data_IF_123797524496
#
_entry.id   IF_123797524496
#
_cell.length_a   1.000
_cell.length_b   1.000
_cell.length_c   1.000
_cell.angle_alpha   90.00
_cell.angle_beta   90.00
_cell.angle_gamma   90.00
#
_symmetry.space_group_name_H-M   'P 1'
#
loop_
_entity.id
_entity.type
_entity.pdbx_description
1 polymer ?
#
# COMPACT_ATOMS: atom_id res chain seq x y z
N UNK A 1 4.41 -13.17 -0.36
CA UNK A 1 4.21 -13.28 -1.32
C UNK A 1 5.07 -12.24 -1.67
N UNK A 2 4.81 -10.72 -1.06
CA UNK A 2 5.35 -9.80 -1.38
C UNK A 2 7.06 -9.54 -1.85
N UNK A 3 7.81 -10.58 -0.83
CA UNK A 3 9.46 -10.23 -1.12
C UNK A 3 10.25 -11.62 -1.78
N UNK A 4 8.91 -12.65 -2.35
CA UNK A 4 9.36 -13.48 -3.33
C UNK A 4 9.25 -13.21 -4.58
N UNK A 5 8.23 -12.22 -4.89
CA UNK A 5 7.76 -10.91 -6.06
C UNK A 5 9.72 -10.38 -6.21
N UNK A 6 9.69 -10.04 -5.23
CA UNK A 6 10.59 -8.77 -5.21
C UNK A 6 12.02 -9.12 -5.62
N UNK A 7 12.42 -10.72 -5.10
CA UNK A 7 13.60 -10.94 -5.12
C UNK A 7 13.92 -11.85 -6.51
N UNK A 8 12.68 -12.16 -6.96
CA UNK A 8 12.61 -12.92 -8.40
C UNK A 8 11.78 -11.59 -9.50
N UNK A 9 12.84 -10.65 -9.85
CA UNK A 9 11.44 -10.59 -10.73
C UNK A 9 11.29 -10.68 -12.30
N UNK A 10 12.16 -11.70 -13.07
CA UNK A 10 12.13 -12.83 -14.08
C UNK A 10 11.41 -13.77 -13.52
N UNK A 11 10.51 -14.33 -12.86
CA UNK A 11 10.34 -15.47 -12.10
C UNK A 11 9.06 -15.86 -13.31
N UNK A 12 8.42 -16.81 -14.00
CA UNK A 12 7.54 -17.03 -14.83
C UNK A 12 6.34 -17.10 -13.86
N UNK A 13 6.51 -17.18 -12.42
CA UNK A 13 5.06 -17.20 -11.17
C UNK A 13 5.33 -16.32 -10.61
N UNK A 14 4.18 -15.75 -10.43
CA UNK A 14 3.99 -14.81 -9.39
C UNK A 14 3.76 -15.23 -7.94
N UNK A 15 4.59 -15.04 -6.85
CA UNK A 15 4.39 -15.42 -5.40
C UNK A 15 3.16 -15.52 -5.21
N UNK A 16 1.86 -14.97 -5.11
CA UNK A 16 0.70 -15.40 -5.28
C UNK A 16 0.70 -17.30 -5.01
N UNK A 17 1.54 -17.20 -6.55
CA UNK A 17 0.70 -18.79 -7.02
C UNK A 17 1.83 -19.98 -6.49
N UNK A 18 2.74 -19.50 -5.62
CA UNK A 18 3.62 -20.27 -5.38
C UNK A 18 3.70 -20.90 -3.94
N UNK A 19 3.96 -21.90 -3.08
CA UNK A 19 3.95 -22.15 -1.81
C UNK A 19 4.43 -21.64 -0.79
N UNK A 20 3.80 -21.26 0.50
CA UNK A 20 4.52 -20.30 1.41
C UNK A 20 6.07 -20.92 1.83
N UNK A 21 5.97 -22.42 1.64
CA UNK A 21 7.28 -22.71 1.98
C UNK A 21 8.40 -22.49 1.02
N UNK A 22 8.50 -21.93 -0.37
CA UNK A 22 8.98 -21.90 -1.04
C UNK A 22 9.09 -20.12 -1.26
N UNK A 23 8.36 -19.18 -0.12
CA UNK A 23 8.57 -17.86 0.52
C UNK A 23 10.12 -17.74 0.65
N UNK A 24 10.69 -17.07 0.92
CA UNK A 24 11.51 -16.21 1.55
C UNK A 24 11.56 -15.93 3.23
N UNK A 25 12.34 -16.79 4.11
CA UNK A 25 11.88 -16.36 5.49
C UNK A 25 12.13 -15.39 6.08
N UNK A 26 11.23 -14.35 6.63
CA UNK A 26 11.59 -13.30 7.15
C UNK A 26 11.49 -12.95 8.99
N UNK A 27 12.85 -13.05 9.25
CA UNK A 27 13.00 -12.63 10.76
C UNK A 27 13.69 -11.75 11.01
N UNK A 28 13.28 -10.49 10.86
CA UNK A 28 13.39 -8.93 10.84
C UNK A 28 12.30 -8.38 11.84
N UNK A 29 12.37 -7.32 12.87
CA UNK A 29 11.66 -6.26 13.06
C UNK A 29 10.39 -5.79 11.63
N UNK A 30 9.26 -6.16 12.05
CA UNK A 30 7.98 -5.26 11.73
C UNK A 30 7.77 -3.44 12.35
N UNK A 31 7.74 -2.64 11.95
CA UNK A 31 7.34 -1.61 12.17
C UNK A 31 5.56 -1.24 11.72
N UNK A 32 4.91 -1.13 12.49
CA UNK A 32 3.28 -1.42 11.66
C UNK A 32 3.01 0.61 12.07
N UNK A 33 2.52 1.17 11.25
CA UNK A 33 1.83 2.50 11.26
C UNK A 33 0.26 2.00 11.29
N UNK A 34 -0.60 2.78 12.57
CA UNK A 34 -1.87 3.26 12.56
C UNK A 34 -2.92 3.88 11.71
N UNK A 35 -1.30 4.91 11.09
CA UNK A 35 -2.05 6.38 9.81
C UNK A 35 -0.51 6.48 9.26
N UNK A 36 -0.89 7.10 7.99
CA UNK A 36 0.05 7.79 7.56
C UNK A 36 -0.54 9.21 6.78
N UNK A 37 0.26 9.65 6.47
CA UNK A 37 -0.08 11.47 5.59
C UNK A 37 0.21 11.10 4.65
N UNK A 38 -0.68 11.72 3.57
CA UNK A 38 -0.52 11.44 2.04
C UNK A 38 -0.65 12.95 1.74
N UNK A 39 0.73 13.83 0.87
CA UNK A 39 0.39 14.71 0.62
C UNK A 39 0.76 14.80 -0.92
N UNK A 40 -0.53 15.53 -1.47
CA UNK A 40 -0.65 15.05 -2.77
C UNK A 40 -0.88 16.47 -3.37
N UNK A 41 -0.83 17.24 -4.89
CA UNK A 41 -1.50 18.41 -5.66
C UNK A 41 -2.83 17.73 -6.50
N UNK A 42 -3.86 18.51 -5.94
CA UNK A 42 -5.28 17.92 -6.65
C UNK A 42 -5.90 19.62 -7.65
N UNK A 43 -5.39 19.45 -8.65
CA UNK A 43 -5.69 20.66 -9.53
C UNK A 43 -6.95 21.29 -9.47
N UNK A 44 -7.97 20.12 -8.93
CA UNK A 44 -9.42 20.93 -8.90
C UNK A 44 -9.95 21.82 -7.73
N UNK A 45 -8.87 21.53 -6.80
CA UNK A 45 -8.88 22.65 -5.38
C UNK A 45 -8.72 24.14 -5.85
N UNK A 46 -9.29 25.22 -5.63
CA UNK A 46 -9.17 26.45 -5.47
C UNK A 46 -8.04 26.67 -4.44
N UNK A 47 -6.92 25.78 -3.67
CA UNK A 47 -6.21 26.18 -2.57
C UNK A 47 -4.93 26.59 -3.41
N UNK A 48 -5.35 28.13 -3.07
CA UNK A 48 -4.48 29.39 -3.87
C UNK A 48 -2.73 29.14 -4.10
N UNK A 49 -2.36 29.34 -4.80
CA UNK A 49 -0.81 29.90 -5.41
C UNK A 49 0.23 29.26 -3.99
N UNK A 50 0.39 27.42 -4.30
CA UNK A 50 1.59 26.44 -3.69
C UNK A 50 0.91 25.66 -2.56
N UNK A 51 -0.25 25.43 -2.45
CA UNK A 51 -0.76 24.03 -1.68
C UNK A 51 -0.95 23.11 -2.02
N UNK A 52 0.31 22.00 -1.47
CA UNK A 52 -0.54 21.02 -1.32
C UNK A 52 -1.26 20.28 -0.24
N UNK A 53 -2.22 19.58 -0.57
CA UNK A 53 -2.82 19.07 0.15
C UNK A 53 -2.16 17.92 1.18
N UNK A 54 -3.13 17.85 2.20
CA UNK A 54 -2.01 16.68 3.05
C UNK A 54 -3.77 16.02 3.60
N UNK A 55 -3.73 14.38 3.58
CA UNK A 55 -4.51 13.86 3.85
C UNK A 55 -3.78 12.69 4.76
N UNK A 56 -4.84 12.62 5.95
CA UNK A 56 -4.31 11.03 6.82
C UNK A 56 -5.59 9.98 6.67
N UNK A 57 -4.54 8.85 6.04
CA UNK A 57 -5.23 8.14 5.36
C UNK A 57 -4.89 6.84 7.36
N UNK A 58 -5.91 6.39 7.68
CA UNK A 58 -5.70 5.83 8.59
C UNK A 58 -6.54 4.13 8.46
N UNK A 59 -5.47 3.18 9.31
CA UNK A 59 -5.58 1.69 9.37
C UNK A 59 -5.75 1.39 10.49
N UNK A 60 -6.86 1.82 11.67
CA UNK A 60 -6.88 1.76 13.11
C UNK A 60 -7.32 0.54 13.37
N UNK A 61 -7.05 -0.68 14.27
CA UNK A 61 -7.30 -1.78 14.43
C UNK A 61 -8.08 -1.61 15.83
N UNK A 62 -8.20 -0.18 16.20
CA UNK A 62 -8.80 0.14 17.49
C UNK A 62 -9.08 1.65 17.19
N UNK A 63 -10.20 2.44 16.74
CA UNK A 63 -10.02 4.12 17.07
C UNK A 63 -10.87 4.78 18.31
N UNK A 64 -10.63 4.98 19.10
CA UNK A 64 -11.20 5.61 20.49
C UNK A 64 -12.18 4.69 21.52
N UNK A 65 -11.17 3.20 21.27
CA UNK A 65 -12.05 2.38 21.90
C UNK A 65 -13.10 2.17 21.34
N UNK A 66 -13.52 2.43 19.83
CA UNK A 66 -14.48 1.94 19.52
C UNK A 66 -13.79 1.22 17.88
N UNK A 67 -14.93 1.05 16.91
CA UNK A 67 -14.56 0.21 16.59
C UNK A 67 -13.37 0.27 15.09
N UNK A 68 -13.10 -0.67 14.58
CA UNK A 68 -11.91 -0.84 14.08
C UNK A 68 -12.11 0.69 12.42
N UNK A 69 -10.67 1.34 11.92
CA UNK A 69 -11.20 1.95 11.30
C UNK A 69 -10.25 1.91 9.80
N UNK A 70 -10.43 1.44 8.97
CA UNK A 70 -9.93 1.07 7.93
C UNK A 70 -10.22 2.21 6.36
N UNK A 71 -9.26 3.14 6.43
CA UNK A 71 -9.53 4.26 5.04
C UNK A 71 -9.48 3.47 3.41
N UNK A 72 -10.11 3.53 3.19
CA UNK A 72 -10.16 3.74 1.46
C UNK A 72 -8.89 4.36 0.50
N UNK A 73 -8.18 3.35 -0.27
CA UNK A 73 -7.54 4.92 -1.16
C UNK A 73 -7.75 4.19 -2.61
N UNK A 74 -7.45 5.28 -3.30
CA UNK A 74 -7.24 4.59 -4.85
C UNK A 74 -5.95 4.40 -5.40
N UNK A 75 -5.67 3.67 -6.07
CA UNK A 75 -4.46 2.17 -6.14
C UNK A 75 -4.48 2.46 -7.60
N UNK A 76 -3.50 2.71 -8.55
CA UNK A 76 -3.05 2.71 -10.12
C UNK A 76 -2.60 1.00 -10.59
N UNK A 77 -3.88 0.59 -11.23
CA UNK A 77 -3.14 -0.78 -11.58
C UNK A 77 -3.01 -0.63 -12.93
N UNK A 78 -2.52 -0.01 -13.23
CA UNK A 78 -1.56 0.22 -14.95
C UNK A 78 -2.37 -0.46 -16.04
N UNK A 79 -3.85 -0.20 -15.76
CA UNK A 79 -5.05 -0.85 -16.86
C UNK A 79 -5.45 0.61 -17.66
N UNK A 80 -5.79 0.47 -18.71
CA UNK A 80 -6.27 1.21 -19.99
C UNK A 80 -7.13 2.64 -19.03
N UNK A 81 -7.02 3.80 -19.81
CA UNK A 81 -7.75 4.46 -19.40
C UNK A 81 -9.20 4.47 -19.55
N UNK A 82 -9.36 3.22 -20.39
CA UNK A 82 -11.29 2.99 -20.94
C UNK A 82 -12.06 2.77 -19.62
N UNK A 83 -11.44 1.98 -18.39
CA UNK A 83 -11.90 1.91 -17.34
C UNK A 83 -12.99 3.04 -16.80
N UNK A 84 -14.17 2.48 -15.94
CA UNK A 84 -15.16 3.81 -15.57
C UNK A 84 -14.19 4.47 -14.32
N UNK A 85 -13.31 4.19 -13.95
CA UNK A 85 -12.14 4.63 -12.68
C UNK A 85 -10.81 4.90 -13.29
N UNK A 86 -10.56 5.23 -14.71
CA UNK A 86 -9.36 5.73 -15.56
C UNK A 86 -8.27 4.45 -14.89
N UNK A 87 -8.59 3.59 -14.69
CA UNK A 87 -7.51 2.71 -14.61
C UNK A 87 -6.77 2.83 -12.63
N UNK A 88 -7.69 3.25 -12.41
CA UNK A 88 -7.64 3.11 -10.73
C UNK A 88 -8.50 2.26 -9.82
N UNK A 89 -8.41 1.23 -8.85
CA UNK A 89 -9.08 0.48 -8.11
C UNK A 89 -8.83 1.20 -6.38
N UNK A 90 -10.34 0.95 -6.15
CA UNK A 90 -10.41 1.51 -4.93
C UNK A 90 -10.07 0.07 -3.83
N UNK A 91 -8.81 0.33 -3.24
CA UNK A 91 -8.28 -0.61 -2.05
C UNK A 91 -8.73 -0.14 -0.78
N UNK A 92 -9.10 -1.39 0.21
CA UNK A 92 -8.98 -1.00 1.62
C UNK A 92 -7.63 -1.15 2.61
N UNK A 93 -7.29 0.11 2.87
CA UNK A 93 -6.07 0.00 3.62
C UNK A 93 -6.61 -0.64 4.76
N UNK A 94 -5.51 -2.13 5.26
CA UNK A 94 -5.45 -3.21 6.42
C UNK A 94 -4.74 -2.91 6.93
N UNK A 95 -2.89 -2.47 6.79
CA UNK A 95 -2.11 -1.67 7.23
C UNK A 95 -1.13 -1.12 6.30
N UNK A 96 -0.62 0.08 7.54
CA UNK A 96 1.30 0.01 6.75
C UNK A 96 1.87 -0.45 7.78
N UNK A 97 3.24 -1.36 6.93
CA UNK A 97 4.16 -1.24 7.72
C UNK A 97 5.61 -0.75 6.84
N UNK A 98 6.51 -1.13 8.03
CA UNK A 98 8.21 -0.71 7.17
C UNK A 98 8.95 -1.91 7.67
N UNK A 99 10.05 -2.38 7.28
CA UNK A 99 10.90 -3.47 7.52
C UNK A 99 11.96 -3.37 6.91
N UNK A 100 12.91 -4.24 7.17
CA UNK A 100 14.69 -3.89 6.17
C UNK A 100 14.85 -5.55 6.23
N UNK A 101 15.01 -5.64 4.75
CA UNK A 101 14.84 -6.96 4.11
C UNK A 101 16.49 -6.67 3.68
N UNK A 102 17.32 -7.56 4.46
CA UNK A 102 18.97 -7.91 4.04
C UNK A 102 18.59 -9.00 3.26
N UNK A 103 19.09 -9.29 1.96
CA UNK A 103 19.27 -10.17 1.07
C UNK A 103 21.18 -10.81 1.37
N UNK A 104 20.77 -11.85 2.22
CA UNK A 104 22.82 -12.63 2.37
C UNK A 104 22.17 -13.47 0.68
N UNK A 105 23.52 -13.12 -0.25
CA UNK A 105 23.42 -13.81 -1.62
C UNK A 105 24.80 -14.91 -0.74
#
# INVERSE_FOLDING_TARGET
>A
YYLYDQLNPNAEMSGDHVSLCQCPSFDGDIKVFNSVLATYYAPSDHSGHGRMHCNVICCMPQWQGGPVRYDCILVDNGSSENDPLCGLLIAHCLLFFSFKFQHFR
#
